data_IF_616941644410
#
_entry.id   IF_616941644410
#
_cell.length_a   1.000
_cell.length_b   1.000
_cell.length_c   1.000
_cell.angle_alpha   90.00
_cell.angle_beta   90.00
_cell.angle_gamma   90.00
#
_symmetry.space_group_name_H-M   'P 1'
#
loop_
_entity.id
_entity.type
_entity.pdbx_description
1 polymer ?
#
# COMPACT_ATOMS: atom_id res chain seq x y z
N UNK A 1 -30.39 13.93 -23.82
CA UNK A 1 -29.91 12.33 -23.50
C UNK A 1 -29.61 12.38 -21.98
N UNK A 2 -30.36 11.15 -21.76
CA UNK A 2 -29.61 10.71 -20.07
C UNK A 2 -27.76 10.58 -20.13
N UNK A 3 -27.16 10.89 -18.67
CA UNK A 3 -25.81 11.28 -18.51
C UNK A 3 -25.21 10.12 -18.86
N UNK A 4 -24.19 9.82 -19.97
CA UNK A 4 -23.58 8.40 -20.08
C UNK A 4 -22.92 8.17 -18.62
N UNK A 5 -23.19 7.13 -18.62
CA UNK A 5 -22.81 6.20 -17.43
C UNK A 5 -21.11 6.22 -17.39
N UNK A 6 -20.33 6.10 -16.48
CA UNK A 6 -19.14 5.84 -16.00
C UNK A 6 -18.58 4.83 -16.76
N UNK A 7 -17.58 4.59 -17.26
CA UNK A 7 -16.43 3.99 -18.30
C UNK A 7 -15.10 3.60 -17.54
N UNK A 8 -14.96 2.77 -17.36
CA UNK A 8 -13.63 2.22 -17.19
C UNK A 8 -12.03 2.61 -18.17
N UNK A 9 -11.24 3.36 -17.36
CA UNK A 9 -10.00 4.16 -18.36
C UNK A 9 -10.75 5.88 -18.91
N UNK A 10 -11.59 6.06 -18.36
CA UNK A 10 -12.40 7.49 -19.17
C UNK A 10 -11.50 8.42 -18.45
N UNK A 11 -10.67 8.28 -17.47
CA UNK A 11 -9.45 9.50 -17.23
C UNK A 11 -8.52 9.52 -18.23
N UNK A 12 -7.63 11.00 -18.43
CA UNK A 12 -7.32 11.12 -19.24
C UNK A 12 -5.54 10.58 -19.06
N UNK A 13 -5.03 9.92 -20.18
CA UNK A 13 -3.80 8.89 -20.52
C UNK A 13 -3.31 8.64 -21.30
N UNK A 14 -2.06 8.39 -21.88
CA UNK A 14 -1.78 8.22 -23.27
C UNK A 14 -1.94 6.49 -22.95
N UNK A 15 -1.88 5.07 -21.98
CA UNK A 15 -1.87 3.95 -21.84
C UNK A 15 -3.48 3.50 -21.49
N UNK A 16 -4.10 2.20 -21.65
CA UNK A 16 -5.04 2.19 -20.73
C UNK A 16 -4.91 1.91 -19.42
N UNK A 17 -3.40 1.65 -18.88
CA UNK A 17 -2.56 1.68 -17.65
C UNK A 17 -2.98 2.78 -16.56
N UNK A 18 -2.28 3.60 -17.46
CA UNK A 18 -2.19 4.81 -17.02
C UNK A 18 -3.69 5.60 -16.59
N UNK A 19 -4.47 5.20 -17.58
CA UNK A 19 -5.59 5.92 -17.31
C UNK A 19 -6.30 5.22 -16.54
N UNK A 20 -6.51 4.06 -16.09
CA UNK A 20 -7.00 2.94 -15.09
C UNK A 20 -6.26 3.77 -13.71
N UNK A 21 -5.25 4.17 -13.86
CA UNK A 21 -4.46 4.47 -12.51
C UNK A 21 -4.88 6.02 -12.40
N UNK A 22 -4.81 6.45 -12.83
CA UNK A 22 -5.86 8.07 -12.95
C UNK A 22 -6.80 7.93 -12.96
N UNK A 23 -7.87 7.27 -13.09
CA UNK A 23 -9.42 7.25 -12.85
C UNK A 23 -9.33 6.95 -11.25
N UNK A 24 -8.40 5.99 -10.78
CA UNK A 24 -8.31 5.11 -9.70
C UNK A 24 -8.08 6.27 -8.15
N UNK A 25 -6.77 7.31 -8.58
CA UNK A 25 -6.20 8.56 -7.96
C UNK A 25 -7.23 9.24 -7.87
N UNK A 26 -8.33 9.88 -8.71
CA UNK A 26 -9.16 10.75 -9.21
C UNK A 26 -10.69 10.35 -8.08
N UNK A 27 -11.13 9.19 -8.01
CA UNK A 27 -12.14 8.11 -7.15
C UNK A 27 -11.86 8.61 -5.60
N UNK A 28 -9.75 8.45 -5.82
CA UNK A 28 -9.57 8.37 -3.89
C UNK A 28 -9.60 9.93 -3.62
N UNK A 29 -9.06 10.96 -4.33
CA UNK A 29 -9.30 12.68 -4.07
C UNK A 29 -11.05 12.95 -4.24
N UNK A 30 -11.46 12.44 -4.56
CA UNK A 30 -13.35 12.71 -4.55
C UNK A 30 -13.67 12.54 -3.77
N UNK A 31 -13.40 10.92 -3.30
CA UNK A 31 -14.04 10.86 -1.69
C UNK A 31 -13.53 11.26 -0.48
N UNK A 32 -12.04 11.43 -0.56
CA UNK A 32 -11.73 12.53 0.61
C UNK A 32 -12.11 13.52 0.93
N UNK A 33 -12.15 14.51 -0.32
CA UNK A 33 -12.83 16.07 -0.50
C UNK A 33 -14.13 15.72 -0.24
N UNK A 34 -15.43 14.75 -0.69
CA UNK A 34 -16.62 14.45 -0.18
C UNK A 34 -16.53 14.70 1.53
N UNK A 35 -15.72 13.43 1.68
CA UNK A 35 -16.13 12.72 3.28
C UNK A 35 -15.46 14.19 4.12
N UNK A 36 -14.82 15.03 3.66
CA UNK A 36 -14.08 16.56 4.12
C UNK A 36 -15.20 17.08 4.17
N UNK A 37 -15.72 17.45 3.18
CA UNK A 37 -16.86 18.65 2.81
C UNK A 37 -17.86 18.33 4.73
N UNK A 38 -18.62 17.19 4.19
CA UNK A 38 -19.39 16.52 4.77
C UNK A 38 -19.02 16.78 6.74
N UNK A 39 -17.83 16.06 6.51
CA UNK A 39 -17.67 16.41 8.52
C UNK A 39 -17.30 18.12 8.34
N UNK A 40 -17.02 18.50 7.61
CA UNK A 40 -16.98 20.18 7.68
C UNK A 40 -18.44 20.76 8.27
N UNK A 41 -19.31 20.25 7.25
CA UNK A 41 -20.25 20.98 7.72
C UNK A 41 -20.98 20.23 9.12
N UNK A 42 -21.26 19.07 8.67
CA UNK A 42 -21.41 18.45 10.18
C UNK A 42 -20.90 19.39 11.28
N UNK A 43 -19.35 19.53 11.62
CA UNK A 43 -19.38 20.39 12.54
C UNK A 43 -19.10 22.00 12.61
N UNK A 44 -19.51 22.07 11.83
CA UNK A 44 -20.25 23.83 11.62
C UNK A 44 -21.67 23.83 11.50
N UNK A 45 -22.25 23.23 11.99
CA UNK A 45 -23.73 22.44 12.26
C UNK A 45 -23.55 22.22 13.51
N UNK A 46 -22.69 21.65 14.11
CA UNK A 46 -22.66 21.39 15.53
C UNK A 46 -21.94 22.71 16.46
N UNK A 47 -21.20 23.54 15.61
CA UNK A 47 -20.89 25.12 16.45
C UNK A 47 -21.77 25.57 16.51
N UNK A 48 -22.41 26.21 15.26
CA UNK A 48 -23.92 27.09 15.04
C UNK A 48 -24.63 26.73 16.26
N UNK A 49 -25.22 25.64 16.49
CA UNK A 49 -26.38 25.03 17.70
C UNK A 49 -25.78 25.13 19.15
N UNK A 50 -24.64 25.12 19.40
CA UNK A 50 -23.59 25.32 20.14
C UNK A 50 -23.56 26.60 20.90
N UNK A 51 -23.93 27.63 20.21
CA UNK A 51 -23.60 28.82 19.84
C UNK A 51 -25.22 29.46 20.49
N UNK A 52 -26.10 28.76 19.70
CA UNK A 52 -27.54 29.35 19.57
C UNK A 52 -27.82 28.94 21.37
N UNK A 53 -27.63 27.81 21.57
CA UNK A 53 -27.72 27.00 23.37
C UNK A 53 -26.97 28.46 24.65
N UNK A 54 -25.81 28.36 24.45
CA UNK A 54 -25.13 29.26 24.73
C UNK A 54 -25.48 31.22 25.11
N UNK A 55 -26.57 30.71 24.18
CA UNK A 55 -27.42 32.56 23.71
C UNK A 55 -28.14 32.61 24.70
N UNK A 56 -29.08 31.40 24.24
CA UNK A 56 -30.56 31.00 24.84
C UNK A 56 -30.15 30.54 26.60
N UNK A 57 -28.82 30.45 26.98
CA UNK A 57 -28.52 30.45 28.79
C UNK A 57 -27.96 31.56 29.24
N UNK A 58 -27.67 32.60 28.40
CA UNK A 58 -27.11 34.19 28.70
C UNK A 58 -28.14 34.96 29.60
N UNK A 59 -29.41 34.97 28.80
CA UNK A 59 -30.53 35.35 29.32
C UNK A 59 -30.81 34.69 30.65
N UNK A 60 -30.99 35.09 32.02
CA UNK A 60 -32.10 34.86 33.31
C UNK A 60 -33.28 34.38 32.92
N UNK A 61 -34.07 36.00 31.67
CA UNK A 61 -35.04 35.70 32.07
C UNK A 61 -36.06 34.57 30.63
N UNK A 62 -34.77 33.95 29.73
CA UNK A 62 -35.48 32.85 28.90
C UNK A 62 -34.50 31.23 29.49
N UNK A 63 -33.95 30.98 30.70
CA UNK A 63 -33.73 30.08 31.32
C UNK A 63 -34.32 29.11 31.44
N UNK A 64 -36.07 29.05 31.21
CA UNK A 64 -36.49 27.76 31.69
C UNK A 64 -38.23 28.28 31.34
N UNK A 65 -38.74 27.51 30.99
CA UNK A 65 -40.68 27.25 30.67
C UNK A 65 -40.78 27.12 29.15
N UNK A 66 -42.00 26.91 28.87
CA UNK A 66 -42.06 26.23 27.09
C UNK A 66 -41.81 27.06 26.41
N UNK A 67 -41.10 28.53 25.98
CA UNK A 67 -41.06 29.12 25.33
C UNK A 67 -39.66 28.94 25.01
N UNK A 68 -38.75 28.66 26.24
CA UNK A 68 -37.08 28.48 26.08
C UNK A 68 -37.39 26.66 25.92
N UNK A 69 -38.04 25.96 26.16
CA UNK A 69 -37.87 24.71 25.46
C UNK A 69 -38.29 24.45 23.84
N UNK A 70 -39.21 25.07 23.88
CA UNK A 70 -39.40 25.42 22.09
C UNK A 70 -38.47 25.91 21.45
N UNK A 71 -37.18 27.30 21.90
CA UNK A 71 -36.27 27.27 21.06
C UNK A 71 -35.14 26.24 21.00
N UNK A 72 -34.88 25.85 22.39
CA UNK A 72 -34.06 24.66 21.88
C UNK A 72 -34.25 23.50 20.95
N UNK A 73 -35.68 23.33 20.90
CA UNK A 73 -36.28 22.09 19.71
C UNK A 73 -36.23 22.53 18.79
N UNK A 74 -36.23 24.20 18.21
CA UNK A 74 -35.79 24.46 16.92
C UNK A 74 -34.25 24.58 16.59
N UNK A 75 -33.87 25.25 17.79
CA UNK A 75 -31.99 24.91 17.28
C UNK A 75 -31.58 24.02 16.98
N UNK A 76 -32.23 22.86 17.58
CA UNK A 76 -31.72 21.15 17.42
C UNK A 76 -32.39 20.75 16.32
N UNK A 77 -33.53 21.26 15.67
CA UNK A 77 -34.68 20.87 14.33
C UNK A 77 -33.64 21.91 13.44
N UNK A 78 -33.15 23.28 13.40
CA UNK A 78 -31.98 23.29 12.76
C UNK A 78 -30.92 22.83 12.25
N UNK A 79 -30.61 22.39 13.70
CA UNK A 79 -28.90 21.22 13.35
C UNK A 79 -29.15 20.45 12.70
N UNK A 80 -30.18 19.52 12.86
CA UNK A 80 -30.76 18.24 12.50
C UNK A 80 -30.46 18.56 10.87
N UNK A 81 -31.47 19.47 10.28
CA UNK A 81 -31.60 19.79 9.31
C UNK A 81 -30.51 20.24 8.55
N UNK A 82 -29.25 21.23 8.82
CA UNK A 82 -28.20 21.22 8.47
C UNK A 82 -27.26 19.53 7.87
N UNK A 83 -27.37 18.78 8.78
CA UNK A 83 -26.47 17.61 9.00
C UNK A 83 -27.40 16.93 7.96
N UNK A 84 -28.36 16.11 8.18
CA UNK A 84 -29.23 15.62 6.76
C UNK A 84 -29.09 16.65 5.35
N UNK A 85 -28.85 17.53 5.38
CA UNK A 85 -28.68 18.35 3.92
C UNK A 85 -27.13 17.77 3.69
N UNK A 86 -25.99 17.70 3.98
CA UNK A 86 -24.99 17.55 3.92
C UNK A 86 -24.65 15.74 4.13
N UNK A 87 -25.30 15.38 4.51
CA UNK A 87 -25.58 13.76 4.46
C UNK A 87 -26.25 13.73 2.79
N UNK A 88 -27.17 14.06 2.37
CA UNK A 88 -28.09 14.12 1.24
C UNK A 88 -27.03 14.54 0.37
N UNK A 89 -25.86 15.56 0.30
CA UNK A 89 -25.24 15.47 -0.54
C UNK A 89 -23.54 14.33 -0.82
N UNK A 90 -23.53 14.18 1.09
CA UNK A 90 -22.61 12.91 0.56
C UNK A 90 -23.13 11.55 -0.18
N UNK A 91 -24.58 10.90 0.14
CA UNK A 91 -24.87 10.13 -0.08
C UNK A 91 -25.04 10.37 -1.56
N UNK A 92 -25.20 11.50 -2.70
CA UNK A 92 -25.23 11.42 -3.84
C UNK A 92 -23.96 11.37 -4.39
N UNK A 93 -22.61 11.88 -3.83
CA UNK A 93 -21.51 12.05 -4.25
C UNK A 93 -21.00 10.35 -4.15
N UNK A 94 -21.27 9.77 -3.35
CA UNK A 94 -21.18 8.29 -2.82
C UNK A 94 -21.67 7.21 -3.75
N UNK A 95 -23.07 7.52 -4.46
CA UNK A 95 -23.67 6.25 -5.39
C UNK A 95 -22.56 6.93 -6.51
N UNK A 96 -22.44 8.00 -6.69
CA UNK A 96 -21.50 8.23 -8.28
C UNK A 96 -20.66 7.24 -8.28
N UNK A 97 -19.44 7.86 -7.32
CA UNK A 97 -18.54 7.27 -6.78
C UNK A 97 -18.22 5.55 -6.90
N UNK A 98 -19.59 4.95 -6.16
CA UNK A 98 -20.08 3.76 -6.41
C UNK A 98 -20.35 2.94 -7.81
N UNK A 99 -20.72 3.58 -8.41
CA UNK A 99 -21.06 3.48 -9.87
C UNK A 99 -19.60 3.33 -10.99
N UNK A 100 -18.72 4.21 -10.48
CA UNK A 100 -17.69 4.25 -11.19
C UNK A 100 -17.10 3.16 -10.61
N UNK A 101 -17.06 2.75 -9.81
CA UNK A 101 -16.06 2.02 -8.72
C UNK A 101 -16.48 0.35 -9.10
N UNK A 102 -17.49 0.17 -9.67
CA UNK A 102 -18.70 -1.11 -10.58
C UNK A 102 -18.28 -1.40 -11.99
N UNK A 103 -17.83 -0.29 -12.09
CA UNK A 103 -17.00 -0.79 -13.95
C UNK A 103 -15.45 -0.40 -14.09
N UNK A 104 -14.44 -0.05 -13.02
CA UNK A 104 -13.31 0.19 -12.44
C UNK A 104 -12.54 -1.06 -12.53
N UNK A 105 -13.70 -1.29 -11.06
CA UNK A 105 -12.72 -2.63 -10.59
C UNK A 105 -12.79 -3.86 -11.84
N UNK A 106 -13.82 -4.46 -12.30
CA UNK A 106 -13.42 -5.16 -12.79
C UNK A 106 -13.03 -5.18 -14.56
N UNK A 107 -12.62 -3.88 -14.41
CA UNK A 107 -11.36 -3.76 -16.38
C UNK A 107 -10.08 -3.71 -15.75
N UNK A 108 -9.69 -3.72 -14.08
CA UNK A 108 -8.64 -3.42 -13.30
C UNK A 108 -7.51 -4.80 -14.57
N UNK A 109 -6.36 -4.45 -14.89
CA UNK A 109 -5.11 -5.36 -15.31
C UNK A 109 -4.55 -6.16 -13.88
N UNK A 110 -4.42 -7.24 -13.86
CA UNK A 110 -3.41 -8.27 -13.08
C UNK A 110 -2.82 -7.12 -11.65
N UNK A 111 -2.18 -6.16 -12.29
CA UNK A 111 -1.16 -5.44 -11.22
C UNK A 111 -1.64 -4.80 -10.01
N UNK A 112 -2.96 -4.34 -11.28
CA UNK A 112 -4.07 -3.22 -10.40
C UNK A 112 -5.25 -3.97 -9.64
N UNK A 113 -5.01 -5.18 -9.87
CA UNK A 113 -6.49 -6.07 -9.57
C UNK A 113 -6.13 -6.82 -8.13
N UNK A 114 -7.06 -6.54 -7.39
CA UNK A 114 -7.01 -7.91 -6.15
C UNK A 114 -6.86 -9.36 -6.41
N UNK A 115 -6.18 -10.15 -5.63
CA UNK A 115 -5.98 -11.79 -6.10
C UNK A 115 -7.29 -12.32 -6.05
N UNK A 116 -8.32 -12.21 -5.40
CA UNK A 116 -9.60 -12.77 -5.70
C UNK A 116 -10.39 -12.22 -7.10
N UNK A 117 -9.90 -11.49 -7.99
CA UNK A 117 -9.97 -10.83 -9.22
C UNK A 117 -9.79 -12.36 -10.21
N UNK A 118 -10.84 -12.55 -11.02
CA UNK A 118 -10.82 -13.33 -12.42
C UNK A 118 -9.44 -13.06 -12.72
N UNK A 119 -9.39 -11.90 -13.47
CA UNK A 119 -8.33 -12.03 -14.12
C UNK A 119 -7.19 -12.28 -14.48
N UNK A 120 -6.84 -12.82 -12.92
CA UNK A 120 -5.39 -14.08 -12.49
C UNK A 120 -5.58 -15.45 -13.14
N UNK A 121 -7.07 -15.91 -13.65
CA UNK A 121 -7.04 -16.90 -14.35
C UNK A 121 -6.21 -16.83 -15.80
N UNK A 122 -6.16 -15.70 -16.39
CA UNK A 122 -6.00 -15.53 -18.18
C UNK A 122 -4.50 -14.58 -17.80
N UNK A 123 -3.97 -15.23 -16.31
CA UNK A 123 -2.10 -14.24 -16.40
C UNK A 123 -1.39 -14.79 -17.44
N UNK A 124 -1.14 -13.81 -18.20
CA UNK A 124 0.44 -13.79 -18.44
C UNK A 124 1.81 -12.89 -17.97
N UNK A 125 2.66 -12.88 -18.18
CA UNK A 125 3.96 -12.73 -17.50
C UNK A 125 4.31 -11.62 -18.60
N UNK A 126 3.84 -10.24 -17.99
CA UNK A 126 3.62 -9.13 -18.26
C UNK A 126 5.14 -8.60 -19.73
N UNK A 127 5.47 -7.81 -20.57
CA UNK A 127 6.27 -7.98 -21.51
C UNK A 127 7.27 -6.68 -20.83
N UNK A 128 6.23 -5.37 -20.39
CA UNK A 128 7.17 -4.38 -19.84
C UNK A 128 6.61 -4.50 -18.21
N UNK A 129 7.23 -3.03 -18.11
CA UNK A 129 6.91 -3.16 -16.13
C UNK A 129 5.11 -2.21 -16.48
N UNK A 130 4.53 -2.61 -15.44
CA UNK A 130 3.53 -1.59 -15.70
C UNK A 130 3.43 -0.56 -14.42
N UNK A 131 2.64 0.67 -14.75
CA UNK A 131 2.61 1.95 -14.27
C UNK A 131 2.43 1.68 -12.39
N UNK A 132 1.68 0.75 -12.11
CA UNK A 132 1.86 0.38 -10.63
C UNK A 132 1.07 -0.63 -10.10
N UNK A 133 1.46 -1.00 -8.60
CA UNK A 133 1.13 -2.23 -8.06
C UNK A 133 0.02 -2.17 -7.04
N UNK A 134 -0.69 -2.83 -6.66
CA UNK A 134 -1.95 -3.02 -6.20
C UNK A 134 -1.08 -3.20 -4.36
N UNK A 135 -0.98 -2.63 -3.26
CA UNK A 135 -0.93 -2.93 -2.08
C UNK A 135 -1.83 -3.17 -1.12
N UNK A 136 -2.78 -2.95 -1.42
CA UNK A 136 -4.14 -3.20 -0.47
C UNK A 136 -5.33 -2.42 -1.38
N UNK A 137 -6.21 -1.85 -0.55
CA UNK A 137 -7.41 -1.12 -0.37
C UNK A 137 -7.78 -0.42 0.35
N UNK A 138 -7.75 1.04 0.54
CA UNK A 138 -8.52 2.17 1.23
C UNK A 138 -10.21 1.82 1.38
N UNK A 139 -10.56 2.43 2.68
CA UNK A 139 -11.89 2.68 2.93
C UNK A 139 -12.10 4.05 4.14
N UNK A 140 -13.32 4.89 3.84
CA UNK A 140 -13.42 5.26 5.13
C UNK A 140 -14.60 5.12 5.38
N UNK A 141 -14.92 5.30 6.99
CA UNK A 141 -16.14 4.87 7.93
C UNK A 141 -17.47 5.40 7.42
N UNK A 142 -17.75 6.68 6.74
CA UNK A 142 -18.65 6.98 5.91
C UNK A 142 -18.96 5.87 4.93
N UNK A 143 -18.41 5.19 4.07
CA UNK A 143 -18.33 4.30 2.89
C UNK A 143 -17.70 2.86 3.42
N UNK A 144 -18.23 2.30 4.24
CA UNK A 144 -17.24 1.15 4.18
C UNK A 144 -17.37 0.17 3.40
N UNK A 145 -18.23 0.17 2.15
CA UNK A 145 -18.91 -0.46 1.03
C UNK A 145 -17.61 -0.11 -0.02
N UNK A 146 -16.97 0.99 0.07
CA UNK A 146 -16.59 1.44 -0.90
C UNK A 146 -14.86 1.47 -0.89
N UNK A 147 -14.62 0.69 -1.53
CA UNK A 147 -12.71 0.22 -1.61
C UNK A 147 -11.90 0.89 -2.54
N UNK A 148 -11.35 1.38 -2.12
CA UNK A 148 -10.39 2.50 -3.55
C UNK A 148 -8.98 1.60 -3.25
N UNK A 149 -8.83 0.59 -4.03
CA UNK A 149 -7.01 0.30 -4.51
C UNK A 149 -6.29 1.21 -4.00
N UNK A 150 -5.42 0.69 -3.03
CA UNK A 150 -4.30 1.09 -2.66
C UNK A 150 -2.99 1.10 -3.77
N UNK A 151 -2.80 2.13 -4.72
CA UNK A 151 -1.56 1.38 -6.25
C UNK A 151 -0.71 2.37 -5.67
N UNK A 152 0.60 1.52 -5.56
CA UNK A 152 2.07 2.23 -5.58
C UNK A 152 2.77 2.13 -6.66
N UNK A 153 3.20 3.40 -7.09
CA UNK A 153 4.02 3.23 -8.75
C UNK A 153 4.88 2.42 -8.69
N UNK A 154 5.53 1.75 -9.91
CA UNK A 154 6.61 1.79 -10.28
C UNK A 154 7.90 2.03 -11.24
N UNK A 155 8.99 1.76 -10.95
CA UNK A 155 9.64 1.21 -9.69
C UNK A 155 9.73 1.87 -8.07
N UNK A 156 9.26 1.20 -7.42
CA UNK A 156 8.75 1.86 -6.08
C UNK A 156 9.82 2.49 -5.38
N UNK A 157 9.24 3.93 -4.98
CA UNK A 157 9.91 4.78 -4.62
C UNK A 157 10.19 5.10 -3.16
N UNK A 158 9.74 3.70 -2.55
CA UNK A 158 9.98 3.65 -1.10
C UNK A 158 9.85 2.01 -1.03
N UNK A 159 10.81 1.69 -0.05
CA UNK A 159 10.22 0.20 1.12
C UNK A 159 9.43 0.54 1.40
N UNK A 160 8.83 -1.05 1.70
CA UNK A 160 7.69 -1.41 2.35
C UNK A 160 8.17 -2.29 3.71
N UNK A 161 7.13 -1.72 4.69
CA UNK A 161 7.03 -2.15 5.88
C UNK A 161 5.76 -2.50 6.58
N UNK A 162 5.64 -4.32 6.50
CA UNK A 162 4.82 -4.57 7.40
C UNK A 162 4.79 -4.97 8.72
N UNK A 163 3.74 -4.09 9.52
CA UNK A 163 4.20 -3.96 10.96
C UNK A 163 3.43 -5.19 11.48
N UNK A 164 4.15 -5.93 11.86
CA UNK A 164 3.52 -7.32 12.15
C UNK A 164 2.78 -7.65 13.46
N UNK A 165 2.48 -6.16 14.14
CA UNK A 165 2.25 -5.92 15.75
C UNK A 165 1.49 -7.31 16.19
N UNK A 166 2.26 -8.14 16.51
CA UNK A 166 2.51 -9.62 17.33
C UNK A 166 2.10 -10.57 16.30
N UNK A 167 0.98 -10.17 14.92
CA UNK A 167 0.77 -11.42 14.66
C UNK A 167 1.84 -11.49 12.94
N UNK A 168 2.99 -12.44 13.47
CA UNK A 168 4.11 -12.55 12.97
C UNK A 168 3.86 -13.29 11.76
N UNK A 169 3.24 -14.53 11.57
CA UNK A 169 2.88 -15.31 10.55
C UNK A 169 1.72 -14.77 9.67
N UNK A 170 0.86 -13.85 9.82
CA UNK A 170 0.09 -12.87 8.57
C UNK A 170 1.03 -12.21 7.88
N UNK A 171 1.78 -11.25 9.10
CA UNK A 171 2.57 -10.38 8.45
C UNK A 171 3.75 -10.81 7.32
N UNK A 172 3.92 -12.42 7.40
CA UNK A 172 4.95 -12.90 6.39
C UNK A 172 4.45 -13.20 5.28
N UNK A 173 2.68 -14.12 5.65
CA UNK A 173 1.83 -14.22 4.61
C UNK A 173 1.47 -13.43 3.50
N UNK A 174 0.97 -11.87 4.35
CA UNK A 174 1.26 -10.70 3.24
C UNK A 174 2.40 -10.40 3.04
N UNK A 175 3.71 -10.34 3.16
CA UNK A 175 4.88 -10.05 2.69
C UNK A 175 5.02 -10.58 1.32
N UNK A 176 4.79 -12.47 1.33
CA UNK A 176 5.05 -13.01 0.60
C UNK A 176 3.69 -13.06 -0.62
N UNK A 177 2.70 -12.33 -0.71
CA UNK A 177 1.13 -11.77 -1.23
C UNK A 177 2.02 -10.58 -2.30
N UNK A 178 2.76 -9.41 -1.17
CA UNK A 178 3.25 -8.34 -1.89
C UNK A 178 4.34 -9.06 -2.86
N UNK A 179 5.54 -9.88 -2.58
CA UNK A 179 6.37 -10.08 -3.14
C UNK A 179 6.21 -11.21 -4.89
N UNK A 180 5.05 -12.21 -4.47
CA UNK A 180 3.97 -12.76 -6.05
C UNK A 180 3.61 -11.35 -6.67
N UNK A 181 3.42 -10.58 -5.98
CA UNK A 181 2.97 -9.14 -7.14
C UNK A 181 3.45 -8.59 -7.93
N UNK A 182 4.61 -8.23 -7.29
CA UNK A 182 5.90 -7.85 -7.46
C UNK A 182 6.65 -8.38 -9.00
N UNK A 183 7.00 -9.53 -8.25
CA UNK A 183 7.50 -10.70 -9.24
C UNK A 183 6.40 -10.66 -10.70
N UNK A 184 4.51 -10.77 -10.60
CA UNK A 184 4.19 -10.85 -11.39
C UNK A 184 3.92 -9.65 -12.91
N UNK A 185 4.19 -8.53 -11.69
CA UNK A 185 4.51 -7.12 -12.17
C UNK A 185 5.62 -6.59 -13.06
N UNK A 186 6.38 -7.73 -13.08
CA UNK A 186 7.53 -7.65 -13.49
C UNK A 186 7.76 -8.93 -15.39
N UNK A 187 8.84 -8.18 -16.37
CA UNK A 187 8.77 -9.36 -16.98
C UNK A 187 9.96 -10.17 -16.45
N UNK A 188 9.70 -11.50 -17.32
CA UNK A 188 10.60 -12.82 -17.04
C UNK A 188 12.48 -12.86 -16.95
N UNK A 189 12.18 -12.15 -15.43
CA UNK A 189 14.09 -12.51 -15.44
C UNK A 189 14.09 -10.67 -15.20
N UNK A 190 12.83 -10.01 -15.33
CA UNK A 190 13.40 -8.16 -14.75
C UNK A 190 13.47 -8.34 -13.61
N UNK A 191 12.98 -9.00 -12.75
CA UNK A 191 12.64 -8.74 -11.03
C UNK A 191 13.31 -10.31 -10.44
N UNK A 192 13.98 -9.91 -9.29
CA UNK A 192 14.21 -11.19 -8.18
C UNK A 192 13.90 -10.71 -6.90
N UNK A 193 14.23 -11.73 -6.01
CA UNK A 193 13.79 -11.85 -4.95
C UNK A 193 14.31 -12.51 -3.89
N UNK A 194 15.11 -11.74 -2.86
CA UNK A 194 15.50 -12.17 -1.73
C UNK A 194 15.01 -12.63 -0.43
N UNK A 195 16.06 -13.02 0.28
CA UNK A 195 14.69 -13.11 1.43
C UNK A 195 16.07 -13.07 2.73
N UNK A 196 15.79 -12.48 3.78
CA UNK A 196 17.06 -13.00 5.23
C UNK A 196 15.14 -13.55 6.07
N UNK A 197 15.99 -14.80 6.37
CA UNK A 197 15.06 -15.37 7.61
C UNK A 197 15.79 -16.17 8.73
N UNK A 198 17.07 -15.69 9.42
CA UNK A 198 17.94 -16.11 10.38
C UNK A 198 17.35 -16.78 10.95
N UNK A 199 15.93 -16.85 11.64
CA UNK A 199 15.67 -18.12 12.65
C UNK A 199 15.17 -18.78 12.29
N UNK A 200 14.66 -18.67 10.92
CA UNK A 200 13.68 -19.58 9.57
C UNK A 200 12.52 -19.59 10.19
N UNK A 201 12.25 -18.69 11.22
CA UNK A 201 10.76 -18.96 11.20
C UNK A 201 9.57 -18.55 10.09
N UNK A 202 10.19 -17.86 9.25
CA UNK A 202 9.95 -17.32 7.86
C UNK A 202 9.39 -18.67 6.90
N UNK A 203 10.26 -19.48 6.73
CA UNK A 203 10.05 -20.87 6.05
C UNK A 203 8.93 -21.64 5.52
N UNK A 204 7.99 -21.62 5.94
CA UNK A 204 6.66 -21.84 5.67
C UNK A 204 5.80 -21.06 4.71
N UNK A 205 5.80 -19.54 5.14
CA UNK A 205 5.28 -18.94 4.22
C UNK A 205 6.29 -18.49 3.19
N UNK A 206 8.02 -18.36 2.64
CA UNK A 206 8.23 -18.49 1.83
C UNK A 206 8.44 -19.43 1.15
N UNK A 207 7.74 -20.31 0.88
CA UNK A 207 7.67 -21.83 0.57
C UNK A 207 7.15 -21.75 -0.93
N UNK A 208 6.48 -20.73 -1.15
CA UNK A 208 5.74 -20.87 -2.29
C UNK A 208 6.94 -20.05 -3.55
N UNK A 209 7.61 -18.64 -2.60
CA UNK A 209 8.63 -18.09 -3.73
C UNK A 209 9.43 -18.98 -4.29
N UNK A 210 10.08 -19.95 -3.12
CA UNK A 210 10.96 -20.89 -3.70
C UNK A 210 10.53 -22.37 -4.43
N UNK A 211 9.28 -22.59 -4.30
CA UNK A 211 9.44 -23.64 -5.05
C UNK A 211 8.48 -23.61 -6.52
N UNK A 212 8.30 -22.23 -6.70
CA UNK A 212 7.86 -21.75 -7.73
C UNK A 212 9.39 -21.13 -8.50
N UNK A 213 10.48 -21.88 -7.93
CA UNK A 213 11.53 -20.90 -8.74
C UNK A 213 11.78 -19.20 -8.51
N UNK A 214 11.00 -18.86 -7.92
CA UNK A 214 11.19 -17.19 -8.46
C UNK A 214 11.93 -16.47 -7.05
N UNK A 215 12.10 -16.67 -6.06
CA UNK A 215 13.26 -16.27 -5.16
C UNK A 215 14.35 -17.34 -5.53
N UNK A 216 15.35 -15.81 -5.66
CA UNK A 216 16.97 -15.90 -5.98
C UNK A 216 17.21 -17.23 -5.28
N UNK A 217 18.31 -18.05 -5.49
CA UNK A 217 19.34 -19.21 -4.67
C UNK A 217 20.24 -18.03 -3.96
N UNK A 218 21.08 -18.62 -3.17
CA UNK A 218 20.46 -20.00 -1.96
C UNK A 218 19.22 -19.23 -1.29
N UNK A 219 18.96 -20.64 -0.67
CA UNK A 219 17.72 -20.40 0.52
C UNK A 219 17.92 -19.53 0.98
N UNK A 220 17.01 -18.64 2.01
CA UNK A 220 16.87 -17.62 2.79
C UNK A 220 18.31 -17.94 3.88
N UNK A 221 18.74 -16.44 4.10
CA UNK A 221 20.38 -16.40 4.80
C UNK A 221 20.14 -16.53 6.21
N UNK A 222 20.65 -17.46 6.69
CA UNK A 222 20.13 -18.53 7.83
C UNK A 222 21.78 -17.95 9.06
N UNK A 223 21.21 -17.14 9.95
CA UNK A 223 21.89 -16.78 11.22
C UNK A 223 22.41 -15.56 11.10
N UNK A 224 23.41 -14.82 11.48
CA UNK A 224 23.87 -13.41 11.42
C UNK A 224 24.96 -13.40 10.30
N UNK A 225 25.44 -14.30 9.96
CA UNK A 225 26.76 -14.75 8.75
C UNK A 225 26.16 -14.14 7.56
N UNK A 226 24.53 -14.64 7.63
CA UNK A 226 23.63 -14.58 6.02
C UNK A 226 23.28 -12.91 5.90
N UNK A 227 22.60 -12.81 7.17
CA UNK A 227 22.39 -11.09 7.20
C UNK A 227 23.86 -10.35 6.51
N UNK A 228 24.67 -10.48 7.13
CA UNK A 228 25.89 -9.68 6.99
C UNK A 228 26.42 -9.69 5.19
N UNK A 229 26.65 -10.97 5.21
CA UNK A 229 27.05 -11.49 3.78
C UNK A 229 26.13 -10.77 2.62
N UNK A 230 24.15 -10.66 2.46
CA UNK A 230 23.33 -10.55 1.75
C UNK A 230 23.30 -9.23 1.78
N UNK A 231 23.82 -8.37 2.78
CA UNK A 231 23.78 -6.80 2.86
C UNK A 231 24.77 -6.41 2.57
N UNK A 232 25.76 -7.08 2.59
CA UNK A 232 27.05 -6.54 1.93
C UNK A 232 27.14 -6.41 0.51
N UNK A 233 26.39 -7.47 0.08
CA UNK A 233 26.34 -8.32 -1.60
C UNK A 233 25.40 -7.01 -2.57
N UNK A 234 24.31 -6.59 -1.52
CA UNK A 234 23.39 -5.96 -2.09
C UNK A 234 23.78 -4.17 -1.87
N UNK A 235 24.52 -3.84 -0.66
CA UNK A 235 25.45 -2.49 -0.90
C UNK A 235 26.35 -2.51 -1.73
N UNK A 236 26.94 -3.44 -1.90
CA UNK A 236 28.01 -3.21 -3.27
C UNK A 236 27.26 -2.76 -4.45
N UNK A 237 26.18 -3.70 -5.07
CA UNK A 237 25.41 -3.67 -5.61
C UNK A 237 24.93 -2.48 -5.91
N UNK A 238 24.34 -1.40 -5.18
CA UNK A 238 23.72 -0.43 -5.14
C UNK A 238 24.86 0.70 -5.49
N UNK A 239 25.64 0.47 -4.55
CA UNK A 239 27.10 1.26 -5.22
C UNK A 239 27.37 1.28 -6.42
N UNK A 240 27.89 0.15 -7.00
CA UNK A 240 28.61 0.46 -8.37
C UNK A 240 27.32 0.45 -9.56
N UNK A 241 25.95 0.38 -9.37
CA UNK A 241 24.68 0.89 -9.90
C UNK A 241 24.61 2.24 -9.99
N UNK A 242 25.05 2.91 -8.98
CA UNK A 242 24.68 4.41 -8.66
C UNK A 242 26.19 4.86 -9.17
N UNK A 243 27.23 4.60 -8.91
CA UNK A 243 28.37 5.22 -9.77
C UNK A 243 28.10 5.16 -10.94
N UNK A 244 27.61 3.97 -11.90
CA UNK A 244 27.55 3.99 -13.31
C UNK A 244 26.73 5.26 -13.68
N UNK A 245 25.06 5.06 -13.27
CA UNK A 245 24.56 6.22 -13.10
C UNK A 245 25.05 7.76 -13.24
N UNK A 246 25.67 7.80 -12.22
CA UNK A 246 26.20 9.31 -12.17
C UNK A 246 27.17 9.63 -12.60
N UNK A 247 28.06 8.84 -13.49
CA UNK A 247 29.26 8.89 -14.25
C UNK A 247 28.38 8.64 -15.85
N UNK A 248 27.30 8.29 -15.91
CA UNK A 248 26.26 7.93 -17.57
C UNK A 248 27.05 7.44 -17.95
N UNK A 249 27.86 6.46 -17.34
CA UNK A 249 28.19 5.06 -17.81
C UNK A 249 27.80 3.65 -17.71
N UNK A 250 26.39 3.11 -18.02
CA UNK A 250 25.63 2.21 -18.04
C UNK A 250 26.53 1.05 -18.66
N UNK A 251 27.18 1.19 -19.65
CA UNK A 251 28.47 0.53 -20.74
C UNK A 251 29.78 0.31 -20.01
N UNK A 252 29.61 0.56 -19.06
CA UNK A 252 31.28 0.57 -17.86
C UNK A 252 30.39 -0.62 -16.55
N UNK A 253 29.95 -1.41 -16.75
CA UNK A 253 29.19 -1.99 -15.52
C UNK A 253 29.91 -3.26 -16.25
N UNK A 254 30.14 -4.14 -15.13
CA UNK A 254 30.72 -5.70 -15.85
C UNK A 254 30.01 -6.39 -16.43
N UNK A 255 30.71 -6.94 -17.15
CA UNK A 255 30.29 -7.68 -18.49
C UNK A 255 29.92 -9.03 -17.65
N UNK A 256 28.03 -8.98 -18.46
CA UNK A 256 27.18 -10.11 -17.93
C UNK A 256 26.45 -9.56 -16.09
N UNK A 257 26.68 -8.19 -15.89
CA UNK A 257 26.27 -7.33 -14.71
C UNK A 257 24.55 -7.39 -14.95
N UNK A 258 23.96 -8.80 -13.93
CA UNK A 258 22.47 -8.60 -13.53
C UNK A 258 21.89 -7.23 -13.16
N UNK A 259 21.34 -6.84 -13.94
CA UNK A 259 20.32 -5.44 -13.95
C UNK A 259 18.85 -5.52 -13.39
N UNK A 260 18.63 -6.55 -13.09
CA UNK A 260 17.27 -7.03 -12.44
C UNK A 260 17.00 -6.11 -11.14
N UNK A 261 15.77 -5.53 -11.31
CA UNK A 261 14.97 -5.09 -9.81
C UNK A 261 15.35 -6.23 -8.40
N UNK A 262 15.54 -5.53 -7.71
CA UNK A 262 15.55 -6.75 -6.27
C UNK A 262 14.49 -6.54 -5.19
N UNK A 263 14.19 -7.25 -4.61
CA UNK A 263 13.65 -7.05 -3.24
C UNK A 263 14.03 -7.73 -2.47
N UNK A 264 14.99 -7.61 -1.37
CA UNK A 264 15.24 -8.07 0.15
C UNK A 264 13.68 -8.07 0.78
N UNK A 265 13.55 -9.09 0.89
CA UNK A 265 12.87 -9.41 2.31
C UNK A 265 13.36 -9.54 3.46
N UNK A 266 13.27 -8.87 4.66
CA UNK A 266 13.97 -8.50 6.14
C UNK A 266 12.71 -9.50 6.95
N UNK A 267 13.06 -10.31 7.58
CA UNK A 267 11.86 -11.19 8.46
C UNK A 267 13.03 -11.09 9.39
N UNK A 268 12.37 -11.09 10.84
CA UNK A 268 12.48 -11.08 12.26
C UNK A 268 13.51 -10.28 12.91
N UNK A 269 13.70 -8.95 12.05
CA UNK A 269 14.49 -7.70 12.48
C UNK A 269 13.96 -7.87 13.93
N UNK A 270 15.28 -7.45 14.66
CA UNK A 270 16.13 -7.39 14.20
C UNK A 270 17.06 -8.42 14.73
N UNK A 271 16.74 -9.73 14.81
CA UNK A 271 17.51 -10.71 14.90
C UNK A 271 18.51 -10.83 14.24
N UNK A 272 19.84 -11.09 14.28
CA UNK A 272 20.87 -11.52 13.72
C UNK A 272 21.31 -10.44 12.86
N UNK A 273 20.82 -9.03 13.18
CA UNK A 273 21.42 -8.28 13.15
C UNK A 273 22.64 -7.33 14.05
N UNK A 274 23.79 -7.42 13.52
CA UNK A 274 24.84 -6.86 14.34
C UNK A 274 24.67 -4.51 13.88
N UNK A 275 25.29 -3.61 14.15
CA UNK A 275 25.26 -2.68 14.22
C UNK A 275 25.46 -2.29 13.06
N UNK A 276 26.51 -2.84 11.83
CA UNK A 276 26.58 -2.41 10.76
C UNK A 276 25.98 -3.07 10.15
N UNK A 277 24.81 -4.24 10.28
CA UNK A 277 23.83 -4.74 9.46
C UNK A 277 22.89 -3.39 9.64
N UNK A 278 22.60 -2.88 10.80
CA UNK A 278 21.95 -1.79 10.46
C UNK A 278 22.12 -0.68 10.08
N UNK A 279 23.23 -0.20 9.77
CA UNK A 279 23.51 0.64 9.33
C UNK A 279 23.90 0.89 7.51
N UNK A 280 24.05 -1.19 6.96
CA UNK A 280 23.58 -1.28 5.72
C UNK A 280 21.95 -1.31 5.71
N UNK A 281 21.63 -2.05 6.30
CA UNK A 281 19.84 -2.07 6.35
C UNK A 281 19.41 0.01 5.87
N UNK A 282 19.72 0.73 6.57
CA UNK A 282 19.23 2.07 6.53
C UNK A 282 19.91 1.92 5.29
N UNK A 283 20.68 2.52 4.67
CA UNK A 283 21.21 2.51 3.54
C UNK A 283 20.87 2.37 2.52
N UNK A 284 20.59 0.87 2.36
CA UNK A 284 19.27 0.42 1.21
C UNK A 284 17.92 1.08 1.16
N UNK A 285 17.58 1.08 2.59
CA UNK A 285 16.27 1.84 2.28
C UNK A 285 16.04 2.89 1.16
N UNK A 286 17.65 3.73 2.10
CA UNK A 286 17.42 5.17 1.11
C UNK A 286 17.94 5.17 0.34
N UNK A 287 18.88 4.41 -0.74
CA UNK A 287 19.86 4.55 -1.23
C UNK A 287 19.08 3.32 -2.49
N UNK A 288 18.77 2.70 -1.99
CA UNK A 288 18.79 1.34 -3.17
C UNK A 288 17.00 1.49 -3.95
N UNK A 289 16.13 2.27 -3.67
CA UNK A 289 15.08 1.98 -4.77
C UNK A 289 15.50 2.80 -5.82
N UNK A 290 16.80 4.32 -6.09
CA UNK A 290 17.31 4.85 -7.21
C UNK A 290 18.43 3.32 -7.75
N UNK A 291 18.54 2.45 -7.30
CA UNK A 291 19.70 1.88 -8.25
C UNK A 291 18.70 -0.12 -8.13
N UNK A 292 17.54 -0.02 -7.93
CA UNK A 292 16.39 -0.88 -8.45
C UNK A 292 16.52 -2.00 -7.48
N UNK A 293 16.84 -1.89 -6.49
CA UNK A 293 17.11 -2.43 -4.66
C UNK A 293 15.68 -1.78 -4.26
N UNK A 294 15.28 -2.61 -3.65
CA UNK A 294 13.97 -2.83 -2.93
C UNK A 294 13.48 -3.29 -1.80
N UNK A 295 13.31 -3.24 -0.71
CA UNK A 295 13.21 -3.15 0.51
C UNK A 295 11.84 -3.73 0.82
N UNK A 296 11.72 -4.81 2.16
CA UNK A 296 10.46 -5.02 2.17
C UNK A 296 10.43 -5.64 3.75
N UNK A 297 10.37 -5.22 4.48
CA UNK A 297 10.66 -5.21 5.90
C UNK A 297 9.03 -5.80 6.79
N UNK A 298 9.34 -7.29 7.48
CA UNK A 298 8.67 -7.57 8.43
C UNK A 298 8.96 -7.44 9.65
N UNK A 299 8.48 -6.11 10.48
CA UNK A 299 8.99 -6.22 12.06
C UNK A 299 8.03 -5.99 12.82
N UNK A 300 7.77 -6.43 13.97
CA UNK A 300 7.24 -4.91 15.25
C UNK A 300 8.25 -4.48 15.43
N UNK A 301 7.57 -2.98 15.68
CA UNK A 301 8.48 -1.48 15.70
C UNK A 301 8.95 -2.30 17.36
N UNK A 302 8.13 -2.16 18.26
CA UNK A 302 8.65 -2.92 19.68
C UNK A 302 10.14 -3.34 19.82
N UNK A 303 10.17 -4.76 18.87
CA UNK A 303 11.18 -5.33 19.04
C UNK A 303 12.41 -4.95 18.91
N UNK A 304 12.63 -3.74 18.00
CA UNK A 304 13.69 -3.25 17.39
C UNK A 304 14.35 -1.83 18.31
N UNK A 305 13.50 -1.80 20.03
CA UNK A 305 13.45 -0.55 20.18
C UNK A 305 14.76 -0.50 21.25
N UNK A 306 15.33 -1.79 21.30
CA UNK A 306 17.17 -1.37 21.63
C UNK A 306 18.01 -0.23 20.72
N UNK A 307 17.60 -0.35 19.40
CA UNK A 307 18.46 0.39 18.59
C UNK A 307 17.79 2.08 18.36
N UNK A 308 16.57 2.28 19.50
CA UNK A 308 16.17 3.52 19.95
C UNK A 308 16.01 4.50 18.56
N UNK A 309 15.96 5.69 18.76
CA UNK A 309 16.29 7.02 17.83
C UNK A 309 17.10 6.46 16.50
N UNK A 310 17.96 5.65 16.28
CA UNK A 310 18.40 5.21 15.55
C UNK A 310 17.79 5.03 14.06
N UNK A 311 16.69 3.91 14.42
CA UNK A 311 15.66 3.99 13.31
C UNK A 311 14.90 4.66 12.96
N UNK A 312 14.75 5.31 13.58
CA UNK A 312 13.42 6.60 13.32
C UNK A 312 13.34 7.00 12.23
N UNK A 313 14.47 7.28 10.88
CA UNK A 313 14.60 7.82 9.89
C UNK A 313 14.21 6.65 9.12
N UNK A 314 14.36 5.07 9.31
CA UNK A 314 14.34 3.87 8.68
C UNK A 314 12.87 3.59 8.58
N UNK A 315 11.82 3.52 9.84
CA UNK A 315 11.02 3.72 9.77
C UNK A 315 9.71 4.70 9.49
N UNK A 316 10.30 5.83 9.24
CA UNK A 316 9.79 6.88 7.98
C UNK A 316 10.28 7.15 6.25
N UNK A 317 11.65 6.18 5.87
CA UNK A 317 11.49 6.55 4.57
C UNK A 317 10.73 4.82 3.83
N UNK A 318 10.19 4.43 5.09
CA UNK A 318 9.26 3.04 4.59
C UNK A 318 7.81 3.10 4.39
N UNK A 319 7.09 2.87 3.14
CA UNK A 319 5.44 2.84 3.68
C UNK A 319 5.10 1.80 4.63
N UNK A 320 4.41 2.22 5.93
CA UNK A 320 3.82 1.42 6.68
C UNK A 320 2.78 0.39 5.71
N UNK A 321 2.45 -0.92 5.78
CA UNK A 321 1.55 -1.86 5.78
C UNK A 321 1.45 -3.02 7.23
N UNK A 322 -0.14 -3.04 7.13
CA UNK A 322 -0.12 -4.25 8.33
C UNK A 322 -0.93 -5.33 7.64
N UNK A 323 -1.00 -6.49 8.43
CA UNK A 323 -1.36 -7.64 7.76
C UNK A 323 -3.10 -7.78 8.38
N UNK A 324 -3.68 -7.09 9.12
CA UNK A 324 -4.85 -6.47 9.25
C UNK A 324 -5.54 -5.32 9.46
N UNK A 325 -6.59 -4.95 9.13
CA UNK A 325 -6.83 -3.81 8.85
C UNK A 325 -6.80 -2.83 10.05
N UNK A 326 -6.25 -1.85 9.55
CA UNK A 326 -6.07 -0.17 10.27
C UNK A 326 -5.78 1.19 9.48
N UNK A 327 -6.32 1.61 10.46
CA UNK A 327 -6.62 3.61 9.72
C UNK A 327 -5.28 4.25 10.06
N UNK A 328 -4.42 3.67 10.07
CA UNK A 328 -3.04 4.27 10.03
C UNK A 328 -2.39 5.49 8.80
N UNK A 329 -3.28 5.13 7.64
CA UNK A 329 -2.40 5.95 6.21
C UNK A 329 -3.75 6.96 6.23
N UNK A 330 -2.53 8.40 5.88
CA UNK A 330 -3.37 9.47 6.14
C UNK A 330 -3.52 9.53 4.22
N UNK A 331 -4.13 10.35 4.05
CA UNK A 331 -3.98 10.96 2.68
C UNK A 331 -3.59 12.37 2.66
N UNK A 332 -3.52 12.66 1.49
CA UNK A 332 -1.93 13.84 1.29
C UNK A 332 -2.94 15.32 0.80
N UNK A 333 -4.43 15.32 0.64
CA UNK A 333 -5.25 16.84 0.61
C UNK A 333 -5.91 17.11 1.76
N UNK A 334 -6.51 16.23 2.79
CA UNK A 334 -7.09 16.73 3.85
C UNK A 334 -6.76 15.94 4.98
N UNK A 335 -6.04 14.78 4.92
CA UNK A 335 -5.49 14.32 5.87
C UNK A 335 -6.28 12.96 6.71
N UNK A 336 -7.29 12.80 6.26
CA UNK A 336 -8.20 11.88 6.90
C UNK A 336 -7.40 10.47 7.44
N UNK A 337 -7.74 9.80 8.22
CA UNK A 337 -7.24 8.61 8.30
C UNK A 337 -8.06 7.42 7.63
N UNK A 338 -7.34 6.87 6.85
CA UNK A 338 -8.34 5.38 5.82
C UNK A 338 -7.78 4.36 6.37
N UNK A 339 -8.71 3.15 6.48
CA UNK A 339 -8.80 2.02 6.74
C UNK A 339 -7.63 1.32 6.05
N UNK A 340 -6.78 0.73 6.00
CA UNK A 340 -5.87 -0.03 4.85
C UNK A 340 -6.75 -1.38 5.34
N UNK A 341 -7.11 -2.27 4.00
CA UNK A 341 -7.05 -3.32 4.27
C UNK A 341 -6.07 -4.20 2.89
N UNK A 342 -5.13 -4.93 3.70
CA UNK A 342 -4.25 -5.78 2.79
C UNK A 342 -4.90 -6.96 1.78
N UNK A 343 -4.15 -6.80 0.77
CA UNK A 343 -3.96 -7.16 -0.38
C UNK A 343 -4.34 -8.76 -0.46
N UNK A 344 -4.62 -9.63 0.49
CA UNK A 344 -4.70 -11.05 0.94
C UNK A 344 -5.37 -11.84 -0.50
N UNK A 345 -4.47 -13.13 -0.33
CA UNK A 345 -4.82 -14.05 -1.37
C UNK A 345 -6.16 -14.90 -0.76
N UNK A 346 -7.36 -14.98 -1.33
CA UNK A 346 -8.42 -15.78 -0.73
C UNK A 346 -8.23 -17.00 -0.19
N UNK A 347 -8.40 -17.81 1.16
CA UNK A 347 -8.67 -19.08 1.91
C UNK A 347 -8.73 -20.28 0.59
N UNK A 348 -7.65 -20.64 0.62
CA UNK A 348 -7.96 -22.13 -0.82
C UNK A 348 -7.86 -21.95 -1.78
N UNK A 349 -7.19 -20.59 -2.21
CA UNK A 349 -6.95 -20.36 -3.79
C UNK A 349 -5.69 -21.08 -4.09
N UNK A 350 -5.29 -21.00 -5.12
CA UNK A 350 -4.22 -21.94 -6.14
C UNK A 350 -3.90 -20.56 -6.95
N UNK A 351 -3.93 -19.26 -7.01
CA UNK A 351 -4.13 -18.51 -7.75
C UNK A 351 -2.47 -17.79 -7.60
N UNK A 352 -1.92 -17.75 -6.12
CA UNK A 352 -0.51 -17.51 -6.21
C UNK A 352 0.75 -18.49 -6.78
N UNK A 353 -0.06 -20.11 -6.25
CA UNK A 353 1.01 -20.60 -6.52
C UNK A 353 1.03 -21.29 -8.26
N UNK A 354 0.04 -20.61 -8.54
CA UNK A 354 -0.40 -21.14 -10.61
C UNK A 354 0.35 -19.49 -10.75
N UNK A 355 0.40 -18.14 -10.54
CA UNK A 355 1.32 -17.17 -10.97
C UNK A 355 2.70 -17.58 -11.03
N UNK A 356 3.49 -17.48 -10.16
CA UNK A 356 4.41 -18.01 -9.73
C UNK A 356 5.08 -19.24 -10.52
N UNK A 357 4.15 -20.32 -10.47
CA UNK A 357 4.58 -21.59 -11.77
C UNK A 357 4.43 -21.34 -13.06
N UNK A 358 4.06 -20.26 -13.49
CA UNK A 358 3.70 -19.93 -14.67
C UNK A 358 5.58 -18.56 -14.97
N UNK A 359 5.17 -17.91 -14.20
CA UNK A 359 6.81 -17.11 -14.02
C UNK A 359 7.92 -17.88 -13.97
N UNK A 360 7.91 -18.95 -13.16
CA UNK A 360 8.82 -20.14 -13.34
C UNK A 360 9.67 -20.58 -14.63
N UNK A 361 8.02 -20.92 -15.37
CA UNK A 361 8.09 -21.56 -17.12
C UNK A 361 8.52 -20.57 -17.68
N UNK A 362 8.39 -19.29 -17.14
CA UNK A 362 8.66 -17.74 -18.09
C UNK A 362 9.80 -17.54 -18.30
N UNK A 363 10.79 -17.45 -16.93
CA UNK A 363 11.89 -17.40 -17.03
C UNK A 363 12.91 -18.51 -18.09
N UNK A 364 13.77 -17.37 -18.53
CA UNK A 364 14.69 -18.09 -19.99
C UNK A 364 15.59 -19.26 -19.22
N UNK A 365 15.65 -20.59 -19.67
CA UNK A 365 16.79 -21.20 -18.94
C UNK A 365 17.89 -20.57 -19.32
N UNK A 366 18.57 -19.77 -18.05
CA UNK A 366 19.92 -19.28 -18.56
C UNK A 366 20.56 -20.53 -17.75
N UNK A 367 21.62 -20.51 -18.64
CA UNK A 367 22.78 -21.36 -18.76
C UNK A 367 23.18 -22.05 -17.81
N UNK A 368 23.74 -23.55 -17.58
CA UNK A 368 25.16 -23.89 -17.33
C UNK A 368 26.23 -23.62 -17.73
#
# INVERSE_FOLDING_TARGET
GAPQGPVAGDASGWTMDERLHNQIWAMFEDLARSVAAYRGAADFAQSRYDQELDGLLADPATRGGAAADAARDEAQLRQATLVDQARAVLDRDLAQLTAEAEVVEPALPPPFAGWESPVWHAYQVPAEVPMAVRLGSLTLPEAPELRIPLLARLPLERGLWIDSAGNHRLAMDTAVAVAARLLASHPAGGFTVHALDPAGSGAGALAPLTAGGAAVLPPPAAGASGVSDTLARLTERVDLLQMALRGGASDALPAGFDTAGQLLIVNEFPYGFDDRAVTQLRYLADEGPGAGVHLLLVADREDAEQYGPVLDPLWRSLLRLTPLPSDHLADPWVGHAWTYEPATVPTGSQVLTQVLRQLAAARPAYGA
#
